data_IF_220350330464
#
_entry.id   IF_220350330464
#
_cell.length_a   1.000
_cell.length_b   1.000
_cell.length_c   1.000
_cell.angle_alpha   90.00
_cell.angle_beta   90.00
_cell.angle_gamma   90.00
#
_symmetry.space_group_name_H-M   'P 1'
#
loop_
_entity.id
_entity.type
_entity.pdbx_description
1 polymer ?
#
# COMPACT_ATOMS: atom_id res chain seq x y z
N UNK A 1 35.46 41.79 -22.98
CA UNK A 1 34.92 40.26 -23.37
C UNK A 1 35.85 39.34 -22.78
N UNK A 2 36.58 38.62 -22.40
CA UNK A 2 37.37 37.73 -21.99
C UNK A 2 36.83 37.10 -20.89
N UNK A 3 36.22 38.24 -19.81
CA UNK A 3 35.76 37.84 -18.51
C UNK A 3 34.36 36.94 -18.46
N UNK A 4 33.79 37.20 -19.56
CA UNK A 4 32.08 37.10 -19.69
C UNK A 4 32.16 35.60 -20.47
N UNK A 5 33.48 35.09 -21.13
CA UNK A 5 33.36 33.67 -21.96
C UNK A 5 33.73 32.88 -20.90
N UNK A 6 34.46 33.31 -19.55
CA UNK A 6 34.74 32.12 -18.67
C UNK A 6 34.04 32.29 -17.79
N UNK A 7 33.12 33.52 -17.17
CA UNK A 7 31.45 32.68 -16.72
C UNK A 7 30.84 32.13 -17.38
N UNK A 8 30.70 32.12 -18.74
CA UNK A 8 29.55 31.30 -19.15
C UNK A 8 29.99 30.03 -19.42
N UNK A 9 31.46 29.85 -19.80
CA UNK A 9 31.90 28.30 -19.50
C UNK A 9 31.96 27.57 -17.84
N UNK A 10 31.85 28.96 -16.84
CA UNK A 10 32.02 27.98 -15.88
C UNK A 10 30.34 27.68 -15.54
N UNK A 11 29.11 28.46 -15.91
CA UNK A 11 27.40 28.14 -15.68
C UNK A 11 27.53 26.86 -16.84
N UNK A 12 27.91 26.87 -17.79
CA UNK A 12 27.48 25.45 -18.36
C UNK A 12 28.12 24.21 -18.08
N UNK A 13 29.29 24.54 -17.00
CA UNK A 13 30.04 23.20 -16.64
C UNK A 13 29.20 22.80 -15.07
N UNK A 14 28.59 23.77 -14.57
CA UNK A 14 27.92 23.35 -12.99
C UNK A 14 26.39 22.94 -13.69
N UNK A 15 26.02 23.43 -15.21
CA UNK A 15 24.43 22.81 -15.32
C UNK A 15 25.03 21.21 -15.89
N UNK A 16 25.39 21.18 -16.37
CA UNK A 16 26.55 19.78 -16.45
C UNK A 16 26.18 18.69 -15.25
N UNK A 17 26.24 19.20 -14.47
CA UNK A 17 26.32 18.66 -12.94
C UNK A 17 25.25 18.02 -12.58
N UNK A 18 24.06 18.93 -12.89
CA UNK A 18 22.75 18.94 -12.17
C UNK A 18 21.67 17.89 -13.40
N UNK A 19 22.86 17.41 -14.73
CA UNK A 19 21.77 16.38 -15.39
C UNK A 19 21.94 14.89 -14.68
N UNK A 20 21.46 14.91 -13.59
CA UNK A 20 21.43 13.28 -12.95
C UNK A 20 20.44 12.38 -14.25
N UNK A 21 20.68 11.13 -14.71
CA UNK A 21 20.19 10.56 -15.23
C UNK A 21 19.58 9.85 -14.87
N UNK A 22 18.11 9.70 -14.74
CA UNK A 22 17.27 8.77 -14.07
C UNK A 22 16.64 7.67 -14.71
N UNK A 23 17.66 6.52 -14.45
CA UNK A 23 17.15 5.45 -15.54
C UNK A 23 15.39 4.90 -14.79
N UNK A 24 14.62 5.41 -15.75
CA UNK A 24 13.20 4.10 -15.79
C UNK A 24 13.15 3.26 -15.36
N UNK A 25 12.78 2.56 -14.41
CA UNK A 25 12.43 1.04 -14.09
C UNK A 25 11.61 0.67 -14.32
N UNK A 26 10.93 -0.13 -15.76
CA UNK A 26 9.73 -0.39 -15.55
C UNK A 26 9.43 -2.00 -15.00
N UNK A 27 8.54 -1.90 -13.85
CA UNK A 27 7.85 -2.73 -12.89
C UNK A 27 6.99 -3.44 -13.64
N UNK A 28 6.97 -4.43 -13.66
CA UNK A 28 5.32 -5.12 -14.15
C UNK A 28 5.00 -6.22 -12.57
N UNK A 29 4.44 -5.17 -12.20
CA UNK A 29 3.90 -5.97 -10.88
C UNK A 29 2.53 -6.56 -11.60
N UNK A 30 2.04 -7.88 -11.50
CA UNK A 30 0.96 -8.69 -11.71
C UNK A 30 -0.20 -8.15 -10.87
N UNK A 31 -1.44 -7.77 -11.99
CA UNK A 31 -2.47 -7.40 -11.23
C UNK A 31 -3.11 -8.61 -9.80
N UNK A 32 -3.37 -7.77 -9.29
CA UNK A 32 -3.74 -8.64 -7.73
C UNK A 32 -5.05 -8.20 -7.87
N UNK A 33 -5.66 -9.82 -7.69
CA UNK A 33 -7.50 -9.23 -7.50
C UNK A 33 -7.68 -9.22 -5.90
N UNK A 34 -9.00 -8.46 -5.97
CA UNK A 34 -9.27 -7.94 -5.03
C UNK A 34 -9.77 -8.60 -4.06
N UNK A 35 -9.08 -9.23 -2.42
CA UNK A 35 -9.12 -10.28 -1.37
C UNK A 35 -9.92 -9.65 -0.71
N UNK A 36 -10.79 -10.46 0.28
CA UNK A 36 -10.57 -10.16 1.49
C UNK A 36 -9.68 -10.40 2.41
N UNK A 37 -9.65 -9.59 3.30
CA UNK A 37 -8.37 -10.01 4.46
C UNK A 37 -9.31 -9.93 6.30
N UNK A 38 -8.88 -10.74 6.35
CA UNK A 38 -9.48 -11.15 8.43
C UNK A 38 -8.09 -10.85 8.74
N UNK A 39 -7.99 -9.98 9.73
CA UNK A 39 -7.07 -9.61 10.78
C UNK A 39 -7.56 -9.90 11.86
N UNK A 40 -6.95 -10.46 12.87
CA UNK A 40 -7.68 -9.77 14.05
C UNK A 40 -6.86 -10.80 15.16
N UNK A 41 -7.20 -10.99 16.73
CA UNK A 41 -6.65 -11.49 17.62
C UNK A 41 -7.69 -12.46 18.85
N UNK A 42 -6.97 -13.66 18.67
CA UNK A 42 -8.20 -14.80 19.50
C UNK A 42 -7.60 -14.46 20.86
N UNK A 43 -7.82 -14.85 21.83
CA UNK A 43 -7.55 -15.27 23.27
C UNK A 43 -8.37 -15.82 23.74
N UNK A 44 -7.80 -16.46 25.31
CA UNK A 44 -8.82 -17.35 26.05
C UNK A 44 -9.12 -16.21 27.46
N UNK A 45 -8.82 -15.05 27.58
CA UNK A 45 -8.87 -14.68 28.80
C UNK A 45 -9.81 -13.62 28.85
N UNK A 46 -9.91 -12.83 27.39
CA UNK A 46 -10.90 -11.29 27.40
C UNK A 46 -10.82 -11.48 25.72
N UNK A 47 -12.34 -11.61 25.19
CA UNK A 47 -12.48 -11.09 23.90
C UNK A 47 -11.97 -11.21 22.26
N UNK A 48 -12.10 -11.69 21.74
CA UNK A 48 -11.16 -11.89 20.33
C UNK A 48 -11.76 -10.92 19.65
N UNK A 49 -10.89 -10.08 18.89
CA UNK A 49 -11.40 -9.45 17.80
C UNK A 49 -11.23 -9.67 16.22
N UNK A 50 -11.60 -9.48 15.40
CA UNK A 50 -11.73 -9.07 14.26
C UNK A 50 -11.53 -8.02 13.47
N UNK A 51 -10.95 -7.43 12.16
CA UNK A 51 -11.12 -6.47 11.59
C UNK A 51 -11.14 -6.96 10.44
N UNK A 52 -12.38 -6.99 9.14
CA UNK A 52 -12.34 -7.14 7.85
C UNK A 52 -12.47 -6.45 7.34
N UNK A 53 -10.91 -6.42 5.77
CA UNK A 53 -10.72 -5.34 5.06
C UNK A 53 -10.70 -6.32 4.05
N UNK A 54 -10.07 -5.42 2.67
CA UNK A 54 -9.71 -6.00 1.32
C UNK A 54 -8.93 -4.89 0.71
N UNK A 55 -8.36 -6.05 0.02
CA UNK A 55 -7.22 -5.61 -0.62
C UNK A 55 -7.11 -4.96 -2.22
N UNK A 56 -6.47 -3.74 -2.07
CA UNK A 56 -6.36 -2.64 -2.99
C UNK A 56 -5.20 -3.05 -4.13
N UNK A 57 -5.62 -2.72 -5.59
CA UNK A 57 -4.66 -3.38 -6.62
C UNK A 57 -3.84 -1.65 -6.33
N UNK A 58 -2.65 -2.64 -6.31
CA UNK A 58 -1.30 -1.35 -6.31
C UNK A 58 -1.41 0.07 -7.28
N UNK A 59 -1.64 -0.22 -8.59
CA UNK A 59 -1.96 0.78 -9.63
C UNK A 59 -3.62 0.97 -10.26
N UNK A 60 -4.59 0.23 -9.19
CA UNK A 60 -5.79 1.28 -9.36
C UNK A 60 -6.07 2.52 -9.03
N UNK A 61 -6.50 3.50 -10.20
CA UNK A 61 -6.87 4.79 -9.64
C UNK A 61 -7.98 4.51 -9.51
N UNK A 62 -8.57 4.27 -7.51
CA UNK A 62 -9.88 3.90 -7.27
C UNK A 62 -10.16 3.96 -6.51
N UNK A 63 -11.27 4.00 -4.91
CA UNK A 63 -11.08 4.02 -3.55
C UNK A 63 -11.36 2.11 -3.82
N UNK A 64 -10.36 1.78 -2.57
CA UNK A 64 -10.35 0.29 -2.43
C UNK A 64 -11.82 -0.13 -1.81
N UNK A 65 -12.49 -1.07 -2.61
CA UNK A 65 -14.22 -1.73 -2.17
C UNK A 65 -13.52 -2.06 -0.87
N UNK A 66 -15.11 -1.62 0.03
CA UNK A 66 -14.59 -1.52 1.47
C UNK A 66 -16.37 -2.94 1.47
N UNK A 67 -16.28 -3.76 2.90
CA UNK A 67 -16.92 -4.74 3.13
C UNK A 67 -17.87 -3.92 4.16
N UNK A 68 -19.28 -4.15 4.03
CA UNK A 68 -20.03 -3.57 4.83
C UNK A 68 -20.58 -4.52 5.53
N UNK A 69 -21.46 -4.59 6.64
CA UNK A 69 -21.98 -5.76 7.79
C UNK A 69 -21.62 -6.78 7.58
N UNK A 70 -20.19 -6.72 7.71
CA UNK A 70 -19.50 -8.05 7.97
C UNK A 70 -19.71 -8.69 9.31
N UNK A 71 -19.89 -10.01 9.78
CA UNK A 71 -20.00 -10.91 10.54
C UNK A 71 -18.92 -11.61 10.06
N UNK A 72 -18.04 -12.22 11.60
CA UNK A 72 -16.73 -12.99 11.94
C UNK A 72 -17.56 -13.85 12.91
N UNK A 73 -17.74 -15.54 12.53
CA UNK A 73 -17.87 -16.14 13.27
C UNK A 73 -16.69 -17.32 13.84
N UNK A 74 -16.36 -17.69 15.27
CA UNK A 74 -15.27 -18.54 15.04
C UNK A 74 -15.81 -19.63 15.30
N UNK A 75 -15.44 -21.11 15.06
CA UNK A 75 -15.72 -22.47 15.42
C UNK A 75 -14.73 -23.34 15.78
N UNK A 76 -14.79 -23.88 17.00
CA UNK A 76 -14.20 -24.80 17.74
C UNK A 76 -14.61 -26.17 17.57
N UNK A 77 -14.36 -26.95 16.78
CA UNK A 77 -15.02 -28.17 16.58
C UNK A 77 -16.13 -28.88 15.43
N UNK A 78 -16.39 -27.54 15.10
CA UNK A 78 -17.69 -27.29 14.17
C UNK A 78 -18.89 -26.78 15.49
N UNK A 79 -18.29 -26.21 16.04
CA UNK A 79 -19.20 -25.73 17.29
C UNK A 79 -18.41 -24.02 17.48
N UNK A 80 -19.82 -22.79 17.12
CA UNK A 80 -19.54 -21.88 17.35
C UNK A 80 -19.38 -21.38 18.66
N UNK A 81 -18.23 -20.61 19.08
CA UNK A 81 -17.65 -20.43 20.18
C UNK A 81 -17.85 -18.76 20.42
N UNK A 82 -17.65 -18.10 19.24
CA UNK A 82 -17.95 -16.88 19.34
C UNK A 82 -18.30 -16.02 18.11
N UNK A 83 -18.84 -14.89 18.20
CA UNK A 83 -18.94 -13.81 17.09
C UNK A 83 -18.52 -12.42 17.33
N UNK A 84 -17.95 -12.32 16.38
CA UNK A 84 -17.02 -10.83 16.25
C UNK A 84 -17.27 -9.72 15.51
N UNK A 85 -18.01 -8.99 16.18
CA UNK A 85 -18.33 -7.38 15.20
C UNK A 85 -17.31 -6.84 14.16
N UNK A 86 -17.28 -6.74 12.88
CA UNK A 86 -16.23 -6.13 12.48
C UNK A 86 -15.96 -4.80 12.90
N UNK A 87 -15.05 -4.18 13.15
CA UNK A 87 -14.77 -2.91 13.51
C UNK A 87 -14.44 -2.29 12.30
N UNK A 88 -15.76 -1.06 11.73
CA UNK A 88 -15.40 -0.47 10.27
C UNK A 88 -14.75 0.91 10.08
#
# INVERSE_FOLDING_TARGET
MIVKLRSIVFIVSLMALLSSCQDVIEIDVPENQTAISITGRITDSKGGFAVVSTTANYFAQGETPKVEDARVLLFEDGIMVSEMQADS
#
